data_IF_848681821481
#
_entry.id   IF_848681821481
#
_cell.length_a   1.000
_cell.length_b   1.000
_cell.length_c   1.000
_cell.angle_alpha   90.00
_cell.angle_beta   90.00
_cell.angle_gamma   90.00
#
_symmetry.space_group_name_H-M   'P 1'
#
loop_
_entity.id
_entity.type
_entity.pdbx_description
1 polymer ?
#
# COMPACT_ATOMS: atom_id res chain seq x y z
N UNK A 1 32.18 -59.82 -31.12
CA UNK A 1 32.41 -58.44 -30.44
C UNK A 1 32.68 -58.23 -28.75
N UNK A 2 34.22 -59.17 -28.39
CA UNK A 2 33.95 -59.09 -27.01
C UNK A 2 34.29 -57.59 -25.96
N UNK A 3 33.69 -57.44 -25.05
CA UNK A 3 33.49 -56.72 -23.73
C UNK A 3 35.11 -55.81 -24.14
N UNK A 4 36.14 -56.30 -24.24
CA UNK A 4 37.72 -56.14 -24.30
C UNK A 4 37.90 -54.94 -25.78
N UNK A 5 37.16 -55.80 -26.96
CA UNK A 5 36.96 -55.06 -28.07
C UNK A 5 36.61 -53.29 -28.08
N UNK A 6 35.49 -53.31 -27.50
CA UNK A 6 34.92 -52.02 -27.14
C UNK A 6 35.37 -51.42 -26.16
N UNK A 7 36.35 -51.75 -25.58
CA UNK A 7 36.86 -50.92 -23.87
C UNK A 7 38.24 -50.13 -25.03
N UNK A 8 38.44 -51.05 -25.76
CA UNK A 8 39.54 -50.58 -26.90
C UNK A 8 39.63 -49.28 -27.55
N UNK A 9 38.26 -49.46 -28.04
CA UNK A 9 37.78 -48.53 -29.24
C UNK A 9 36.89 -47.17 -28.39
N UNK A 10 36.57 -47.18 -27.27
CA UNK A 10 36.27 -46.34 -26.48
C UNK A 10 37.33 -45.59 -26.02
N UNK A 11 38.58 -46.21 -25.54
CA UNK A 11 39.90 -45.63 -25.57
C UNK A 11 40.52 -44.68 -26.44
N UNK A 12 40.41 -44.99 -27.53
CA UNK A 12 40.57 -44.89 -28.75
C UNK A 12 40.20 -43.23 -28.85
N UNK A 13 39.03 -43.38 -29.10
CA UNK A 13 38.05 -41.99 -29.58
C UNK A 13 37.98 -41.15 -28.13
N UNK A 14 38.07 -41.44 -26.54
CA UNK A 14 38.55 -40.56 -25.68
C UNK A 14 39.78 -40.11 -26.24
N UNK A 15 41.01 -40.32 -26.32
CA UNK A 15 42.12 -40.11 -26.73
C UNK A 15 42.39 -38.95 -27.74
N UNK A 16 40.90 -38.69 -28.46
CA UNK A 16 41.10 -37.94 -29.88
C UNK A 16 40.25 -36.16 -29.18
N UNK A 17 40.06 -36.81 -28.08
CA UNK A 17 38.82 -35.09 -27.43
C UNK A 17 40.25 -34.95 -25.61
N UNK A 18 41.41 -35.32 -26.18
CA UNK A 18 42.46 -34.68 -25.23
C UNK A 18 42.90 -33.53 -26.20
N UNK A 19 43.21 -32.27 -24.73
CA UNK A 19 43.15 -30.69 -25.68
C UNK A 19 44.62 -31.31 -26.48
N UNK A 20 44.67 -30.15 -27.71
CA UNK A 20 46.18 -30.34 -28.41
C UNK A 20 46.81 -29.52 -27.86
N UNK A 21 48.09 -29.14 -28.41
CA UNK A 21 49.19 -27.93 -27.90
C UNK A 21 48.32 -26.91 -28.59
N UNK A 22 47.13 -26.36 -29.41
CA UNK A 22 46.32 -26.04 -29.73
C UNK A 22 45.53 -24.72 -29.20
N UNK A 23 44.85 -25.79 -28.05
CA UNK A 23 44.32 -25.46 -26.77
C UNK A 23 44.44 -25.13 -25.61
N UNK A 24 46.05 -25.10 -25.41
CA UNK A 24 46.95 -24.19 -24.61
C UNK A 24 46.59 -22.40 -24.16
N UNK A 25 45.71 -21.96 -23.16
CA UNK A 25 45.07 -20.97 -23.17
C UNK A 25 46.35 -19.77 -23.47
N UNK A 26 45.69 -19.05 -25.06
CA UNK A 26 46.73 -17.62 -25.43
C UNK A 26 47.10 -17.19 -23.83
N UNK A 27 48.03 -17.17 -23.85
CA UNK A 27 49.04 -15.99 -23.02
C UNK A 27 48.50 -14.75 -22.92
N UNK A 28 48.31 -13.79 -21.31
CA UNK A 28 46.91 -12.94 -21.42
C UNK A 28 47.84 -11.76 -21.64
N UNK A 29 48.89 -11.70 -22.31
CA UNK A 29 49.61 -10.47 -23.13
C UNK A 29 49.17 -10.63 -24.22
N UNK A 30 49.14 -11.62 -25.02
CA UNK A 30 48.68 -11.36 -26.31
C UNK A 30 47.23 -11.03 -26.36
N UNK A 31 46.45 -11.92 -25.61
CA UNK A 31 45.36 -11.04 -25.23
C UNK A 31 44.70 -9.64 -25.44
N UNK A 32 45.71 -9.44 -24.14
CA UNK A 32 45.21 -7.56 -24.10
C UNK A 32 46.19 -6.57 -24.97
N UNK A 33 46.91 -7.37 -25.96
CA UNK A 33 47.49 -6.83 -27.41
C UNK A 33 46.58 -6.76 -28.73
N UNK A 34 45.73 -7.76 -28.48
CA UNK A 34 44.49 -7.97 -29.61
C UNK A 34 43.78 -7.10 -28.96
N UNK A 35 43.50 -6.78 -27.66
CA UNK A 35 42.20 -6.07 -27.54
C UNK A 35 42.48 -4.89 -27.57
N UNK A 36 43.66 -3.95 -27.32
CA UNK A 36 44.06 -2.56 -27.53
C UNK A 36 43.91 -2.56 -29.35
N UNK A 37 44.71 -3.10 -29.92
CA UNK A 37 44.38 -3.26 -31.20
C UNK A 37 42.74 -2.82 -31.88
N UNK A 38 42.00 -3.48 -31.02
CA UNK A 38 40.79 -3.14 -31.52
C UNK A 38 40.23 -1.92 -30.98
N UNK A 39 40.08 -1.81 -29.99
CA UNK A 39 39.84 -0.48 -29.18
C UNK A 39 40.28 0.55 -30.03
N UNK A 40 41.80 0.82 -30.24
CA UNK A 40 42.61 2.20 -31.36
C UNK A 40 41.87 2.32 -32.33
N UNK A 41 40.99 1.35 -33.42
CA UNK A 41 41.14 1.97 -34.77
C UNK A 41 39.31 1.86 -35.15
N UNK A 42 38.22 1.99 -33.75
CA UNK A 42 37.23 2.04 -34.36
C UNK A 42 36.68 3.95 -34.48
N UNK A 43 36.35 3.96 -35.65
CA UNK A 43 35.45 5.60 -35.93
C UNK A 43 34.20 5.23 -35.02
N UNK A 44 33.65 6.63 -34.95
CA UNK A 44 32.65 6.61 -33.82
C UNK A 44 31.06 6.11 -34.65
N UNK A 45 31.17 4.73 -34.51
CA UNK A 45 29.35 3.87 -34.73
C UNK A 45 28.72 4.78 -33.95
N UNK A 46 27.44 5.73 -33.97
CA UNK A 46 26.28 6.15 -33.78
C UNK A 46 25.43 5.16 -33.11
N UNK A 47 25.36 5.89 -31.66
CA UNK A 47 24.88 4.40 -30.83
C UNK A 47 23.62 4.16 -31.27
N UNK A 48 23.42 2.97 -31.19
CA UNK A 48 21.66 2.55 -31.23
C UNK A 48 21.08 3.17 -30.30
N UNK A 49 20.04 4.03 -30.66
CA UNK A 49 18.94 4.54 -29.73
C UNK A 49 19.06 3.41 -28.28
N UNK A 50 19.44 3.98 -27.39
CA UNK A 50 19.34 3.67 -26.12
C UNK A 50 17.70 3.12 -25.75
N UNK A 51 17.61 2.06 -25.99
CA UNK A 51 15.72 1.79 -26.05
C UNK A 51 16.40 1.44 -23.61
N UNK A 52 16.25 2.83 -23.65
CA UNK A 52 15.55 3.36 -22.27
C UNK A 52 14.58 2.15 -21.99
N UNK A 53 14.79 0.96 -21.40
CA UNK A 53 13.79 0.35 -20.56
C UNK A 53 12.87 1.63 -20.07
N UNK A 54 11.73 2.08 -20.22
CA UNK A 54 11.08 2.97 -19.33
C UNK A 54 11.27 2.51 -18.01
N UNK A 55 11.90 2.91 -17.38
CA UNK A 55 10.83 2.71 -15.80
C UNK A 55 9.76 2.40 -15.41
N UNK A 56 9.25 1.08 -15.57
CA UNK A 56 7.80 0.76 -15.65
C UNK A 56 7.52 1.78 -14.08
N UNK A 57 6.14 2.67 -14.48
CA UNK A 57 6.09 3.43 -13.97
C UNK A 57 5.95 3.02 -12.78
N UNK A 58 6.16 2.49 -11.71
CA UNK A 58 5.68 2.22 -10.27
C UNK A 58 5.60 3.20 -9.93
N UNK A 59 5.31 4.32 -9.71
CA UNK A 59 4.70 5.48 -9.26
C UNK A 59 3.06 4.65 -9.76
N UNK A 60 2.53 3.54 -10.17
CA UNK A 60 1.21 3.19 -9.97
C UNK A 60 1.23 2.41 -8.78
N UNK A 61 1.69 1.41 -8.40
CA UNK A 61 1.88 0.65 -7.59
C UNK A 61 2.18 1.60 -5.96
N UNK A 62 3.35 2.50 -5.94
CA UNK A 62 3.56 2.91 -5.52
C UNK A 62 2.58 4.34 -5.02
N UNK A 63 1.50 4.95 -6.00
CA UNK A 63 -0.21 5.44 -5.90
C UNK A 63 -0.73 4.67 -5.05
N UNK A 64 -0.92 3.27 -5.02
CA UNK A 64 -2.37 2.89 -4.80
C UNK A 64 -1.88 2.37 -3.01
N UNK A 65 -0.41 2.68 -2.53
CA UNK A 65 -0.05 2.26 -1.37
C UNK A 65 0.08 3.80 -0.64
N UNK A 66 0.83 4.65 -1.42
CA UNK A 66 0.52 6.01 -0.93
C UNK A 66 -0.66 6.84 -0.91
N UNK A 67 -1.48 6.38 -2.31
CA UNK A 67 -2.64 7.19 -2.06
C UNK A 67 -3.75 6.81 -1.04
N UNK A 68 -3.54 5.38 -0.65
CA UNK A 68 -4.04 4.70 0.79
C UNK A 68 -3.89 5.52 1.83
N UNK A 69 -2.36 5.55 2.11
CA UNK A 69 -2.04 6.64 3.21
C UNK A 69 -2.24 8.14 3.40
N UNK A 70 -2.28 8.58 2.06
CA UNK A 70 -2.00 10.31 1.92
C UNK A 70 -3.80 10.22 1.39
N UNK A 71 -4.81 9.49 1.36
CA UNK A 71 -5.86 9.35 1.74
C UNK A 71 -6.24 9.01 3.15
N UNK A 72 -5.55 8.18 3.88
CA UNK A 72 -5.72 7.80 5.19
C UNK A 72 -5.25 9.37 6.19
N UNK A 73 -4.18 9.46 5.27
CA UNK A 73 -3.86 11.18 5.93
C UNK A 73 -4.93 12.03 6.25
N UNK A 74 -5.84 12.14 5.18
CA UNK A 74 -6.88 13.17 4.96
C UNK A 74 -8.11 12.72 6.05
N UNK A 75 -8.12 11.56 5.84
CA UNK A 75 -9.56 10.72 6.47
C UNK A 75 -8.84 10.90 8.27
N UNK A 76 -7.70 10.93 8.39
CA UNK A 76 -7.21 11.03 9.98
C UNK A 76 -7.35 12.39 10.75
N UNK A 77 -7.88 12.75 9.87
CA UNK A 77 -7.81 14.57 10.52
C UNK A 77 -8.89 14.61 11.47
N UNK A 78 -9.97 13.92 12.27
CA UNK A 78 -10.58 14.16 13.13
C UNK A 78 -10.93 13.30 13.92
N UNK A 79 -11.63 13.80 15.72
CA UNK A 79 -11.68 13.32 16.79
C UNK A 79 -12.55 12.66 17.41
N UNK A 80 -13.15 11.90 18.71
CA UNK A 80 -13.32 11.91 19.94
C UNK A 80 -12.95 10.73 20.60
N UNK A 81 -12.59 9.96 21.76
CA UNK A 81 -13.41 10.75 22.98
C UNK A 81 -12.74 10.75 24.62
N UNK A 82 -11.98 11.83 25.24
CA UNK A 82 -11.33 11.91 26.38
C UNK A 82 -11.93 12.75 27.04
N UNK A 83 -12.93 13.26 27.84
CA UNK A 83 -12.68 13.87 28.84
C UNK A 83 -13.55 13.19 29.85
N UNK A 84 -13.37 12.22 30.47
CA UNK A 84 -13.80 11.78 31.85
C UNK A 84 -12.69 10.72 32.10
N UNK A 85 -12.12 10.53 33.73
CA UNK A 85 -11.25 9.36 33.62
C UNK A 85 -9.64 9.10 32.93
N UNK A 86 -8.99 9.03 34.20
CA UNK A 86 -7.25 8.43 34.16
C UNK A 86 -7.47 6.53 33.61
N UNK A 87 -8.73 6.21 33.55
CA UNK A 87 -8.70 5.20 33.33
C UNK A 87 -9.36 4.58 32.05
N UNK A 88 -9.45 5.78 31.43
CA UNK A 88 -10.36 5.50 29.87
C UNK A 88 -9.12 6.11 28.65
N UNK A 89 -8.64 5.24 27.93
CA UNK A 89 -7.56 5.88 26.95
C UNK A 89 -8.42 5.37 25.57
N UNK A 90 -9.33 6.12 25.12
CA UNK A 90 -10.38 6.27 24.33
C UNK A 90 -9.15 6.63 22.87
N UNK A 91 -8.32 6.03 22.36
CA UNK A 91 -7.13 6.15 21.47
C UNK A 91 -8.39 6.24 20.23
N UNK A 92 -8.43 6.98 19.12
CA UNK A 92 -9.16 6.07 18.10
C UNK A 92 -8.76 4.95 17.60
N UNK A 93 -9.63 3.88 17.38
CA UNK A 93 -9.26 2.77 17.39
C UNK A 93 -9.82 2.22 15.62
N UNK A 94 -9.14 1.57 14.62
CA UNK A 94 -10.31 1.55 13.76
C UNK A 94 -10.50 0.02 13.96
N UNK A 95 -11.91 -0.30 13.47
CA UNK A 95 -12.62 -1.20 14.02
C UNK A 95 -13.91 -1.96 12.66
N UNK A 96 -13.93 -0.62 12.07
CA UNK A 96 -15.36 -0.72 11.31
C UNK A 96 -14.33 0.34 9.87
N UNK A 97 -14.95 -0.11 8.63
CA UNK A 97 -14.53 0.61 7.46
C UNK A 97 -16.11 1.52 7.01
N UNK A 98 -16.20 2.38 6.69
CA UNK A 98 -17.36 3.08 6.05
C UNK A 98 -16.93 3.21 4.94
N UNK A 99 -17.14 3.00 4.14
CA UNK A 99 -17.13 3.25 2.68
C UNK A 99 -17.69 4.57 2.01
N UNK A 100 -17.75 5.42 1.34
CA UNK A 100 -17.75 6.20 0.66
C UNK A 100 -17.55 6.77 -0.98
N UNK A 101 -18.25 7.12 -2.20
CA UNK A 101 -18.25 7.33 -2.95
C UNK A 101 -18.09 8.66 -3.37
N UNK A 102 -16.59 9.08 -4.40
CA UNK A 102 -16.27 10.31 -4.37
C UNK A 102 -16.22 10.78 -5.91
N UNK A 103 -17.76 11.35 -6.14
CA UNK A 103 -17.72 11.83 -7.73
C UNK A 103 -16.00 12.40 -8.46
N UNK A 104 -15.72 12.16 -10.15
CA UNK A 104 -15.11 12.54 -10.71
C UNK A 104 -14.35 14.51 -10.54
N UNK A 105 -15.85 14.77 -10.56
CA UNK A 105 -16.23 16.44 -10.47
C UNK A 105 -15.76 16.80 -9.17
N UNK A 106 -15.47 15.56 -7.97
CA UNK A 106 -15.10 16.13 -6.58
C UNK A 106 -14.06 16.39 -6.22
N UNK A 107 -13.19 14.81 -6.73
CA UNK A 107 -11.69 14.84 -6.50
C UNK A 107 -11.59 15.63 -8.03
N UNK A 108 -11.76 16.36 -8.96
CA UNK A 108 -10.82 17.43 -9.76
C UNK A 108 -11.28 18.83 -8.92
N UNK A 109 -12.40 19.24 -7.91
CA UNK A 109 -12.30 20.05 -7.17
C UNK A 109 -10.57 19.80 -6.34
N UNK A 110 -10.79 18.99 -5.10
CA UNK A 110 -10.17 18.79 -4.16
C UNK A 110 -8.63 18.58 -5.01
N UNK A 111 -8.10 18.31 -5.95
CA UNK A 111 -6.89 18.36 -6.71
C UNK A 111 -6.14 19.85 -7.11
N UNK A 112 -7.48 20.83 -7.41
CA UNK A 112 -7.30 22.14 -8.12
C UNK A 112 -6.85 22.90 -7.07
N UNK A 113 -8.00 22.72 -5.40
CA UNK A 113 -6.94 23.04 -4.66
C UNK A 113 -5.68 23.03 -3.84
N UNK A 114 -5.93 21.88 -3.95
CA UNK A 114 -4.26 21.25 -4.09
C UNK A 114 -3.18 21.96 -4.54
N UNK A 115 -3.51 22.01 -5.65
CA UNK A 115 -2.62 22.58 -7.32
C UNK A 115 -2.58 24.25 -6.69
N UNK A 116 -3.27 24.74 -5.95
CA UNK A 116 -3.68 26.29 -5.61
C UNK A 116 -2.94 26.79 -4.42
N UNK A 117 -2.28 25.49 -3.70
CA UNK A 117 -1.51 25.61 -1.73
C UNK A 117 -2.79 25.89 -1.06
N UNK A 118 -4.07 25.38 -1.33
CA UNK A 118 -5.02 25.44 -0.07
C UNK A 118 -5.23 23.82 -0.07
N UNK A 119 -4.40 23.87 1.47
CA UNK A 119 -4.28 22.36 2.17
C UNK A 119 -5.35 22.77 3.66
N UNK A 120 -5.94 21.42 4.25
CA UNK A 120 -6.25 21.63 5.74
C UNK A 120 -5.23 21.61 6.54
N UNK A 121 -3.87 21.95 6.18
CA UNK A 121 -2.79 21.75 7.28
C UNK A 121 -1.46 21.34 6.56
N UNK A 122 -0.62 21.93 7.48
CA UNK A 122 0.84 21.17 7.32
C UNK A 122 0.87 20.02 8.09
N UNK A 123 1.02 18.86 7.43
CA UNK A 123 1.98 17.40 7.79
C UNK A 123 3.63 17.12 7.34
N UNK A 124 3.42 16.94 9.21
CA UNK A 124 4.65 16.86 9.35
C UNK A 124 5.19 15.49 9.71
N UNK A 125 6.01 14.47 8.74
CA UNK A 125 6.50 13.18 9.00
C UNK A 125 7.57 13.49 10.21
N UNK A 126 7.69 12.71 10.72
CA UNK A 126 8.33 12.22 11.82
C UNK A 126 9.46 10.98 11.90
N UNK A 127 8.72 10.19 11.27
CA UNK A 127 8.98 8.70 10.81
C UNK A 127 8.41 8.54 9.46
N UNK A 128 9.46 8.02 8.65
CA UNK A 128 9.23 7.71 7.28
C UNK A 128 8.39 6.34 7.35
N UNK A 129 8.09 5.68 6.56
CA UNK A 129 7.31 4.63 6.23
C UNK A 129 8.39 3.97 5.27
N UNK A 130 8.98 2.92 5.69
CA UNK A 130 10.21 1.85 5.04
C UNK A 130 9.64 1.34 3.94
N UNK A 131 10.55 0.84 2.99
CA UNK A 131 10.57 0.38 1.59
C UNK A 131 10.11 -1.39 2.22
N UNK A 132 9.21 -2.14 1.33
CA UNK A 132 9.15 -3.09 2.07
C UNK A 132 10.34 -3.79 1.90
N UNK A 133 10.45 -4.92 2.64
CA UNK A 133 12.03 -5.47 3.22
C UNK A 133 11.17 -6.96 2.55
N UNK A 134 12.01 -7.88 2.20
CA UNK A 134 12.09 -9.63 2.04
C UNK A 134 12.52 -10.08 2.78
N UNK A 135 11.80 -10.91 3.34
CA UNK A 135 12.31 -11.93 4.84
C UNK A 135 11.98 -13.51 4.92
N UNK A 136 12.98 -14.01 4.89
CA UNK A 136 13.27 -15.58 4.73
C UNK A 136 11.63 -16.44 4.91
N UNK A 137 11.09 -15.93 5.97
CA UNK A 137 10.15 -16.80 6.38
C UNK A 137 8.38 -15.42 7.37
N UNK A 138 8.22 -16.14 7.52
CA UNK A 138 6.53 -15.48 8.36
C UNK A 138 7.17 -15.23 9.68
N UNK A 139 8.06 -16.20 10.16
CA UNK A 139 8.66 -16.41 11.24
C UNK A 139 10.26 -14.73 11.60
N UNK A 140 10.30 -15.17 10.78
CA UNK A 140 11.19 -13.96 10.41
C UNK A 140 10.38 -12.60 10.19
N UNK A 141 9.48 -12.47 9.88
CA UNK A 141 8.44 -11.18 9.87
C UNK A 141 8.05 -11.35 11.11
N UNK A 142 7.57 -11.85 12.25
CA UNK A 142 6.82 -11.93 13.05
C UNK A 142 7.72 -11.39 14.36
N UNK A 143 9.48 -11.88 14.21
CA UNK A 143 10.14 -11.38 15.22
C UNK A 143 10.56 -9.68 14.85
N UNK A 144 10.56 -8.92 13.50
CA UNK A 144 10.83 -8.15 13.11
C UNK A 144 9.17 -7.18 13.30
N UNK A 145 8.27 -7.51 12.93
CA UNK A 145 6.93 -6.43 12.90
C UNK A 145 6.42 -6.52 14.55
N UNK A 146 6.71 -7.56 15.29
CA UNK A 146 6.56 -7.70 17.16
C UNK A 146 4.85 -8.84 16.87
N UNK A 147 4.12 -9.08 15.87
CA UNK A 147 3.32 -9.83 15.71
C UNK A 147 3.40 -11.04 14.92
N UNK A 148 2.75 -12.27 15.72
CA UNK A 148 2.73 -13.19 14.45
C UNK A 148 1.55 -12.90 13.42
N UNK A 149 2.12 -13.47 12.36
CA UNK A 149 1.00 -12.81 10.75
C UNK A 149 0.41 -14.36 10.50
N UNK A 150 -0.90 -13.56 10.16
CA UNK A 150 -2.25 -15.19 10.35
C UNK A 150 -1.51 -15.93 8.96
N UNK A 151 -2.15 -17.27 8.93
CA UNK A 151 -1.51 -17.99 7.86
C UNK A 151 -3.66 -18.29 7.07
N UNK A 152 -3.25 -18.29 5.55
CA UNK A 152 -4.61 -18.47 4.66
C UNK A 152 -4.22 -19.86 4.21
N UNK A 153 -5.04 -20.95 5.13
CA UNK A 153 -5.32 -22.47 4.56
C UNK A 153 -5.57 -22.49 3.15
N UNK A 154 -4.76 -23.54 2.45
CA UNK A 154 -5.35 -24.37 1.74
C UNK A 154 -5.03 -22.68 0.65
N UNK A 155 -4.36 -22.51 0.81
CA UNK A 155 -3.63 -21.29 -0.37
C UNK A 155 -2.63 -22.07 -0.86
N UNK A 156 -2.11 -21.64 -2.54
CA UNK A 156 -0.93 -22.17 -2.50
C UNK A 156 0.00 -21.90 -2.27
N UNK A 157 1.01 -21.97 -2.71
CA UNK A 157 2.54 -21.81 -2.50
C UNK A 157 3.20 -20.55 -2.23
N UNK A 158 3.61 -20.52 -0.65
CA UNK A 158 4.07 -19.15 -0.25
C UNK A 158 5.17 -18.79 -0.66
N UNK A 159 5.55 -18.05 -1.64
CA UNK A 159 6.74 -17.22 -2.80
C UNK A 159 7.62 -16.43 -2.18
N UNK A 160 6.96 -15.62 -1.16
CA UNK A 160 7.75 -14.38 -0.47
C UNK A 160 6.61 -13.48 0.67
N UNK A 161 7.66 -13.30 1.85
CA UNK A 161 7.21 -12.55 2.71
C UNK A 161 7.91 -11.42 2.87
N UNK A 162 7.05 -10.33 3.48
CA UNK A 162 7.71 -9.13 3.36
C UNK A 162 7.78 -8.21 5.06
N UNK A 163 8.12 -7.46 5.10
CA UNK A 163 8.02 -6.65 6.35
C UNK A 163 8.29 -5.43 4.93
N UNK A 164 7.28 -4.12 6.13
CA UNK A 164 7.09 -3.06 5.83
C UNK A 164 7.27 -2.02 7.02
N UNK A 165 8.05 -1.10 7.35
CA UNK A 165 8.21 -0.07 8.72
C UNK A 165 6.97 0.43 8.52
N UNK A 166 6.74 0.54 9.59
CA UNK A 166 5.70 1.76 10.21
C UNK A 166 6.32 3.15 9.95
N UNK A 167 5.38 4.18 10.35
CA UNK A 167 5.57 5.44 10.35
C UNK A 167 4.93 6.32 11.13
N UNK A 168 5.27 7.80 11.17
CA UNK A 168 4.83 8.27 12.67
C UNK A 168 4.70 9.86 11.28
N UNK A 169 3.71 10.67 12.05
CA UNK A 169 3.95 11.78 11.11
C UNK A 169 2.42 12.82 12.39
N UNK A 170 2.46 14.27 12.05
CA UNK A 170 1.26 15.12 12.89
C UNK A 170 0.69 15.93 11.53
N UNK A 171 -0.92 16.10 11.76
CA UNK A 171 -0.97 17.18 10.78
C UNK A 171 -1.55 18.50 12.02
N UNK A 172 -0.64 19.72 11.35
CA UNK A 172 -0.94 21.50 12.36
C UNK A 172 -2.17 21.33 11.11
N UNK A 173 -2.83 21.57 12.31
CA UNK A 173 -4.73 21.96 11.20
C UNK A 173 -4.23 23.45 11.00
N UNK A 174 -4.30 24.15 9.70
CA UNK A 174 -4.27 25.07 9.00
C UNK A 174 -6.27 25.79 8.72
N UNK A 175 -6.77 26.51 9.89
CA UNK A 175 -8.11 26.82 9.94
C UNK A 175 -8.93 27.36 8.93
N UNK A 176 -7.99 28.56 8.16
CA UNK A 176 -8.00 29.28 7.10
C UNK A 176 -8.14 28.41 6.11
N UNK A 177 -7.40 27.18 5.42
CA UNK A 177 -7.15 27.10 4.42
C UNK A 177 -8.38 25.51 4.65
N UNK A 178 -8.69 24.78 5.43
CA UNK A 178 -9.51 23.62 5.92
C UNK A 178 -10.87 24.69 5.67
N UNK A 179 -11.25 25.59 6.33
CA UNK A 179 -12.68 26.28 6.06
C UNK A 179 -12.44 26.61 4.51
N UNK A 180 -11.43 27.36 3.58
CA UNK A 180 -11.49 27.47 2.25
C UNK A 180 -11.95 26.06 1.39
N UNK A 181 -11.38 25.14 1.85
CA UNK A 181 -11.73 23.86 1.15
C UNK A 181 -13.54 23.19 1.60
N UNK A 182 -13.63 23.97 2.70
CA UNK A 182 -15.21 23.34 3.08
C UNK A 182 -16.27 24.21 2.35
N UNK A 183 -15.71 25.23 2.40
CA UNK A 183 -15.85 26.61 1.32
C UNK A 183 -16.45 26.09 0.31
N UNK A 184 -15.34 25.60 -0.58
CA UNK A 184 -15.27 25.30 -1.87
C UNK A 184 -16.12 23.99 -2.50
N UNK A 185 -16.03 23.18 -1.36
CA UNK A 185 -17.64 22.30 -1.58
C UNK A 185 -18.70 22.46 -1.48
N UNK A 186 -19.00 23.83 -0.80
CA UNK A 186 -20.62 24.40 -0.94
C UNK A 186 -21.03 24.25 -0.01
N UNK A 187 -20.16 23.64 1.20
CA UNK A 187 -20.32 23.56 3.12
C UNK A 187 -20.33 25.24 3.60
N UNK A 188 -20.93 25.06 4.67
CA UNK A 188 -20.87 25.61 6.08
C UNK A 188 -19.02 25.88 6.56
N UNK A 189 -18.04 26.91 6.02
CA UNK A 189 -17.14 26.74 6.57
C UNK A 189 -17.35 26.85 8.67
N UNK A 190 -18.40 27.26 9.11
CA UNK A 190 -18.40 27.45 10.30
C UNK A 190 -18.83 26.06 10.75
N UNK A 191 -18.76 25.09 10.04
CA UNK A 191 -18.62 23.73 10.56
C UNK A 191 -17.14 23.41 11.61
N UNK A 192 -16.64 23.85 10.93
CA UNK A 192 -15.39 23.79 11.37
C UNK A 192 -15.08 24.78 12.65
N UNK A 193 -15.13 24.60 13.95
CA UNK A 193 -14.94 25.37 15.52
C UNK A 193 -13.21 26.02 15.03
N UNK A 194 -13.54 27.43 15.73
CA UNK A 194 -12.38 28.17 15.71
C UNK A 194 -11.21 27.38 16.72
N UNK A 195 -11.41 26.07 17.88
CA UNK A 195 -10.62 25.84 18.34
C UNK A 195 -9.81 24.82 17.64
N UNK A 196 -10.10 24.69 16.41
CA UNK A 196 -9.20 23.88 15.63
C UNK A 196 -8.06 24.54 15.47
N UNK A 197 -7.81 25.72 14.86
CA UNK A 197 -6.58 26.31 14.85
C UNK A 197 -5.41 26.19 15.40
N UNK A 198 -4.75 25.94 14.62
CA UNK A 198 -3.44 25.05 15.02
C UNK A 198 -3.61 23.69 16.02
N UNK A 199 -4.44 22.62 15.73
CA UNK A 199 -4.49 21.80 16.95
C UNK A 199 -3.78 20.76 15.62
N UNK A 200 -3.01 19.97 16.77
CA UNK A 200 -2.16 18.78 16.05
C UNK A 200 -3.02 17.69 16.61
N UNK A 201 -3.02 16.81 15.08
CA UNK A 201 -3.52 15.51 15.10
C UNK A 201 -2.02 14.29 14.94
N UNK A 202 -1.85 13.45 15.98
CA UNK A 202 -0.96 12.84 15.54
C UNK A 202 -1.55 11.32 15.36
N UNK A 203 -0.64 10.79 14.48
CA UNK A 203 -0.81 9.54 13.02
C UNK A 203 0.41 8.09 13.87
N UNK A 204 0.09 7.26 14.09
CA UNK A 204 1.23 6.32 14.22
C UNK A 204 0.71 5.37 13.40
N UNK A 205 1.53 4.57 12.25
CA UNK A 205 1.28 3.31 11.26
C UNK A 205 2.39 2.00 11.49
N UNK A 206 1.67 1.66 12.25
CA UNK A 206 2.22 0.02 12.95
C UNK A 206 3.16 -0.75 11.47
N UNK A 207 4.40 -1.41 12.21
CA UNK A 207 5.21 -2.61 10.96
C UNK A 207 3.76 -3.16 10.52
N UNK A 208 3.95 -3.83 8.92
CA UNK A 208 3.16 -4.50 8.31
C UNK A 208 3.78 -5.71 7.79
N UNK A 209 3.18 -6.95 7.91
CA UNK A 209 3.48 -7.84 7.25
C UNK A 209 2.76 -8.27 5.59
N UNK A 210 3.00 -8.35 4.46
CA UNK A 210 2.76 -8.64 3.26
C UNK A 210 3.15 -10.27 3.07
N UNK A 211 2.27 -11.10 2.59
CA UNK A 211 2.48 -12.39 2.23
C UNK A 211 1.82 -12.58 0.79
N UNK A 212 3.08 -12.69 -0.17
CA UNK A 212 2.63 -13.38 -1.62
C UNK A 212 2.59 -14.76 -1.89
N UNK A 213 1.77 -15.01 -2.40
CA UNK A 213 1.10 -16.87 -3.14
C UNK A 213 1.69 -16.62 -4.51
N UNK A 214 2.09 -17.55 -4.79
CA UNK A 214 2.21 -18.47 -6.59
C UNK A 214 0.77 -18.25 -7.37
N UNK A 215 -0.13 -18.33 -6.90
CA UNK A 215 -1.56 -17.96 -7.66
C UNK A 215 -1.75 -16.43 -7.51
N UNK A 216 -0.84 -15.70 -6.86
CA UNK A 216 -0.70 -14.28 -6.90
C UNK A 216 -1.60 -13.74 -5.99
N UNK A 217 -2.15 -14.30 -4.87
CA UNK A 217 -2.89 -13.75 -3.71
C UNK A 217 -1.81 -13.15 -2.65
N UNK A 218 -1.90 -11.89 -2.19
CA UNK A 218 -1.15 -11.05 -1.22
C UNK A 218 -2.29 -10.47 -0.05
N UNK A 219 -1.73 -11.07 1.23
CA UNK A 219 -2.52 -10.98 2.15
C UNK A 219 -1.24 -9.94 3.15
N UNK A 220 -2.00 -8.46 3.10
CA UNK A 220 -1.43 -7.59 3.96
C UNK A 220 -1.93 -7.26 5.30
N UNK A 221 -0.89 -7.85 6.28
CA UNK A 221 -1.71 -7.93 7.40
C UNK A 221 -0.89 -6.31 8.61
N UNK A 222 -1.30 -5.70 9.13
CA UNK A 222 -0.68 -4.59 9.73
C UNK A 222 -1.85 -4.14 11.42
N UNK A 223 -0.95 -4.39 12.51
CA UNK A 223 -2.23 -3.41 13.43
C UNK A 223 -2.57 -2.16 12.86
N UNK A 224 -4.06 -2.18 13.89
CA UNK A 224 -4.49 -1.07 13.44
C UNK A 224 -3.56 0.63 13.88
N UNK A 225 -3.71 1.68 12.86
CA UNK A 225 -3.31 2.52 13.13
C UNK A 225 -3.64 3.30 14.60
N UNK A 226 -2.76 4.20 15.23
CA UNK A 226 -3.17 4.85 16.60
C UNK A 226 -3.46 6.55 15.82
N UNK A 227 -4.68 6.73 16.46
CA UNK A 227 -4.24 8.37 15.77
C UNK A 227 -5.35 9.13 17.04
N UNK A 228 -3.86 10.21 17.67
CA UNK A 228 -4.54 11.05 18.70
C UNK A 228 -4.86 12.63 18.66
N UNK A 229 -5.82 13.42 18.99
CA UNK A 229 -5.97 14.15 18.63
C UNK A 229 -6.28 15.10 19.74
N UNK A 230 -6.80 16.69 19.63
CA UNK A 230 -7.29 17.42 20.23
C UNK A 230 -8.47 17.22 21.43
N UNK A 231 -8.39 17.91 22.33
CA UNK A 231 -9.54 17.94 23.27
C UNK A 231 -10.44 18.69 22.76
N UNK A 232 -10.68 19.07 22.43
CA UNK A 232 -11.95 20.26 22.13
C UNK A 232 -12.92 20.35 21.12
N UNK A 233 -12.86 19.18 20.34
CA UNK A 233 -13.94 18.90 19.40
C UNK A 233 -14.35 17.84 19.44
N UNK A 234 -15.57 17.89 18.60
CA UNK A 234 -16.59 17.48 18.45
C UNK A 234 -16.60 16.11 17.08
N UNK A 235 -16.22 15.38 17.15
CA UNK A 235 -16.18 14.75 16.01
C UNK A 235 -17.23 14.60 15.40
N UNK A 236 -18.66 14.29 14.93
CA UNK A 236 -20.10 14.56 14.45
C UNK A 236 -19.63 15.60 13.60
N UNK A 237 -19.35 16.61 14.09
CA UNK A 237 -19.36 17.82 12.93
C UNK A 237 -18.30 17.85 12.34
N UNK A 238 -17.21 17.58 12.53
CA UNK A 238 -16.12 17.34 11.56
C UNK A 238 -16.39 16.38 10.07
N UNK A 239 -16.90 15.03 10.90
CA UNK A 239 -17.40 13.70 9.89
C UNK A 239 -18.38 14.31 8.95
N UNK A 240 -19.34 15.33 9.68
CA UNK A 240 -20.54 16.00 8.72
C UNK A 240 -19.35 16.95 7.44
N UNK A 241 -18.91 17.98 8.27
CA UNK A 241 -17.96 18.67 7.22
C UNK A 241 -17.00 17.81 6.26
N UNK A 242 -16.26 16.77 6.75
CA UNK A 242 -15.77 15.59 5.66
C UNK A 242 -16.57 15.08 4.93
N UNK A 243 -17.72 14.57 5.20
CA UNK A 243 -18.96 13.92 3.97
C UNK A 243 -19.04 15.09 2.71
N UNK A 244 -19.45 16.10 3.31
CA UNK A 244 -19.78 17.21 2.54
C UNK A 244 -18.71 17.89 1.58
N UNK A 245 -17.34 17.66 2.07
CA UNK A 245 -16.19 17.84 1.57
C UNK A 245 -16.03 16.86 0.19
N UNK A 246 -16.47 15.68 0.75
CA UNK A 246 -16.52 14.62 -0.29
C UNK A 246 -17.45 14.47 -1.26
N UNK A 247 -18.27 15.51 -1.14
CA UNK A 247 -19.29 15.38 -2.11
C UNK A 247 -20.83 14.79 -1.65
N UNK A 248 -20.66 14.69 -0.09
CA UNK A 248 -21.99 14.78 0.24
C UNK A 248 -22.90 15.34 0.35
N UNK A 249 -24.43 15.37 -0.03
CA UNK A 249 -25.78 16.54 0.19
C UNK A 249 -25.61 16.76 1.85
N UNK A 250 -25.62 17.69 2.14
CA UNK A 250 -25.69 18.76 3.75
C UNK A 250 -26.62 17.82 4.53
N UNK A 251 -27.92 17.58 4.28
CA UNK A 251 -28.66 16.47 4.51
C UNK A 251 -28.52 15.36 4.97
N UNK A 252 -27.77 14.78 4.10
CA UNK A 252 -27.31 13.29 3.84
C UNK A 252 -26.29 13.14 4.96
N UNK A 253 -24.97 14.03 4.64
CA UNK A 253 -23.96 13.91 5.73
C UNK A 253 -24.22 14.39 7.15
N UNK A 254 -25.12 15.27 7.49
CA UNK A 254 -26.04 15.02 8.82
C UNK A 254 -26.08 13.85 9.52
N UNK A 255 -26.90 13.10 8.56
CA UNK A 255 -27.89 12.30 8.62
C UNK A 255 -26.36 11.01 9.06
N UNK A 256 -25.54 10.46 8.14
CA UNK A 256 -24.67 9.56 8.07
C UNK A 256 -23.49 9.84 9.30
N UNK A 257 -23.22 11.52 9.31
CA UNK A 257 -22.41 11.64 10.83
C UNK A 257 -23.10 11.43 12.01
N UNK A 258 -24.26 11.47 12.25
CA UNK A 258 -25.23 11.35 13.11
C UNK A 258 -25.07 9.32 13.77
N UNK A 259 -25.09 8.67 12.34
CA UNK A 259 -25.16 7.12 12.65
C UNK A 259 -23.53 6.97 12.81
N UNK A 260 -22.80 7.65 12.23
CA UNK A 260 -21.26 6.91 12.48
C UNK A 260 -20.53 6.83 13.94
N UNK A 261 -20.48 5.68 14.83
CA UNK A 261 -18.97 5.98 15.72
C UNK A 261 -17.72 6.24 15.06
N UNK A 262 -17.53 7.39 15.56
CA UNK A 262 -16.23 8.32 14.84
C UNK A 262 -15.24 8.38 15.63
N UNK A 263 -15.58 7.20 16.88
CA UNK A 263 -14.11 6.92 17.70
C UNK A 263 -13.51 5.09 17.09
N UNK A 264 -13.92 4.90 16.28
CA UNK A 264 -13.83 3.25 16.08
C UNK A 264 -13.70 2.98 14.45
N UNK A 265 -14.62 4.61 13.92
CA UNK A 265 -14.94 3.94 11.85
C UNK A 265 -14.30 4.93 11.23
N UNK A 266 -13.40 3.97 10.55
CA UNK A 266 -12.30 4.87 9.13
C UNK A 266 -13.28 4.97 8.34
N UNK A 267 -13.43 6.24 7.75
CA UNK A 267 -14.28 6.37 6.22
C UNK A 267 -13.22 6.04 5.16
N UNK A 268 -13.91 5.23 4.25
CA UNK A 268 -12.94 4.88 3.05
C UNK A 268 -13.65 5.36 1.86
N UNK A 269 -13.17 6.76 1.17
CA UNK A 269 -13.26 7.77 0.22
C UNK A 269 -12.61 7.10 -0.87
N UNK A 270 -13.53 6.51 -1.90
CA UNK A 270 -13.65 5.14 -3.24
C UNK A 270 -14.04 6.00 -4.38
N UNK A 271 -12.84 6.64 -5.06
CA UNK A 271 -13.25 7.38 -6.36
C UNK A 271 -14.11 6.48 -7.38
N UNK A 272 -15.07 7.24 -7.58
CA UNK A 272 -16.34 6.56 -8.56
C UNK A 272 -15.99 6.07 -9.92
N UNK A 273 -14.54 7.16 -10.43
CA UNK A 273 -14.35 6.61 -11.78
C UNK A 273 -12.72 5.09 -11.64
N UNK A 274 -12.23 5.26 -10.43
CA UNK A 274 -11.63 3.76 -9.65
C UNK A 274 -11.96 2.67 -9.55
N UNK A 275 -12.99 2.80 -9.04
CA UNK A 275 -13.73 1.22 -8.52
C UNK A 275 -14.67 1.48 -7.96
N UNK A 276 -15.91 0.15 -8.25
CA UNK A 276 -17.26 -0.05 -7.17
C UNK A 276 -16.42 -0.39 -5.98
N UNK A 277 -17.23 -0.81 -4.79
CA UNK A 277 -17.40 -1.11 -3.43
C UNK A 277 -18.47 -2.08 -3.16
N UNK A 278 -18.82 -3.04 -2.43
CA UNK A 278 -19.79 -3.79 -1.59
C UNK A 278 -19.05 -4.10 -0.08
N UNK A 279 -20.49 -3.62 0.77
CA UNK A 279 -20.25 -4.64 2.10
C UNK A 279 -20.05 -5.53 1.96
N UNK A 280 -19.54 -6.62 2.76
CA UNK A 280 -19.20 -7.89 2.59
C UNK A 280 -18.69 -8.73 4.17
N UNK A 281 -19.30 -9.78 4.25
CA UNK A 281 -18.86 -10.70 5.32
C UNK A 281 -17.62 -11.21 5.43
N UNK A 282 -16.69 -11.42 6.60
CA UNK A 282 -15.22 -11.91 6.37
C UNK A 282 -15.73 -12.35 7.61
N UNK A 283 -15.24 -13.91 8.11
CA UNK A 283 -15.27 -14.14 9.23
C UNK A 283 -16.05 -13.77 10.33
N UNK A 284 -17.09 -13.24 9.90
CA UNK A 284 -18.09 -12.47 10.47
C UNK A 284 -17.90 -11.42 10.95
N UNK A 285 -17.30 -10.44 10.65
CA UNK A 285 -16.85 -9.37 10.95
C UNK A 285 -17.12 -8.51 9.68
N UNK A 286 -17.51 -7.32 9.51
CA UNK A 286 -17.32 -6.38 8.06
C UNK A 286 -16.72 -6.16 7.31
N UNK A 287 -16.10 -6.38 6.03
CA UNK A 287 -14.94 -5.93 5.67
C UNK A 287 -15.94 -4.94 3.97
N UNK A 288 -14.95 -4.16 3.60
CA UNK A 288 -14.88 -3.39 2.05
C UNK A 288 -14.19 -4.74 1.13
N UNK A 289 -15.24 -4.61 -0.04
CA UNK A 289 -14.61 -5.48 -0.92
C UNK A 289 -14.66 -4.44 -1.68
N UNK A 290 -13.70 -3.73 -2.76
CA UNK A 290 -13.13 -3.38 -3.58
C UNK A 290 -13.26 -4.09 -5.38
N UNK A 291 -13.53 -3.30 -6.42
CA UNK A 291 -13.45 -3.95 -7.79
C UNK A 291 -13.42 -2.97 -9.01
N UNK A 292 -12.11 -2.81 -9.08
CA UNK A 292 -11.37 -1.69 -10.03
C UNK A 292 -12.05 -2.18 -11.45
N UNK A 293 -12.45 -0.46 -11.89
CA UNK A 293 -12.70 -0.86 -13.15
C UNK A 293 -11.42 -1.44 -14.14
N UNK A 294 -10.25 -0.79 -13.97
CA UNK A 294 -9.36 -1.36 -14.72
C UNK A 294 -8.42 -3.38 -14.57
N UNK A 295 -8.93 -3.60 -15.76
CA UNK A 295 -9.04 -4.79 -15.44
C UNK A 295 -7.26 -5.32 -15.11
N UNK A 296 -6.35 -4.57 -15.22
CA UNK A 296 -5.33 -5.19 -14.92
C UNK A 296 -5.13 -4.82 -13.03
N UNK A 297 -6.59 -4.26 -12.59
CA UNK A 297 -5.83 -3.75 -11.04
C UNK A 297 -6.51 -4.98 -10.72
N UNK A 298 -6.15 -6.28 -9.83
CA UNK A 298 -6.90 -7.16 -8.93
C UNK A 298 -7.93 -6.48 -8.13
N UNK A 299 -9.49 -7.06 -7.73
CA UNK A 299 -9.75 -6.49 -6.67
C UNK A 299 -9.22 -6.97 -5.30
N UNK A 300 -9.78 -6.00 -4.70
CA UNK A 300 -9.16 -6.76 -2.98
C UNK A 300 -10.27 -6.59 -1.83
N UNK A 301 -10.50 -7.30 -1.01
CA UNK A 301 -11.02 -7.29 0.55
C UNK A 301 -10.06 -6.44 1.45
N UNK A 302 -10.61 -5.26 2.22
CA UNK A 302 -10.47 -5.06 3.41
C UNK A 302 -11.12 -5.06 4.36
N UNK A 303 -10.52 -5.57 5.61
CA UNK A 303 -11.13 -5.87 7.02
C UNK A 303 -10.42 -5.75 8.18
N UNK A 304 -11.03 -5.42 8.84
CA UNK A 304 -10.73 -5.37 10.83
C UNK A 304 -10.95 -6.36 11.47
N UNK A 305 -10.30 -7.15 11.68
CA UNK A 305 -10.03 -7.92 13.69
C UNK A 305 -9.34 -8.07 14.43
N UNK A 306 -9.83 -8.37 15.21
CA UNK A 306 -8.84 -8.31 16.53
C UNK A 306 -7.81 -7.32 17.02
N UNK A 307 -8.04 -6.20 16.23
CA UNK A 307 -6.64 -5.08 16.63
C UNK A 307 -6.27 -4.85 15.04
N UNK A 308 -6.31 -6.00 14.43
CA UNK A 308 -5.51 -6.23 12.67
C UNK A 308 -6.34 -5.78 11.47
N UNK A 309 -5.55 -4.66 11.12
CA UNK A 309 -6.25 -4.31 9.52
C UNK A 309 -5.67 -5.44 8.51
N UNK A 310 -6.86 -6.10 7.78
CA UNK A 310 -5.95 -7.19 6.73
C UNK A 310 -6.61 -6.57 5.03
N UNK A 311 -5.77 -6.61 4.44
CA UNK A 311 -6.42 -6.13 3.04
C UNK A 311 -5.41 -7.96 2.13
N UNK A 312 -6.31 -8.23 1.27
CA UNK A 312 -6.20 -9.40 0.77
C UNK A 312 -7.02 -8.94 -0.98
N UNK A 313 -5.52 -9.34 -1.58
CA UNK A 313 -5.61 -9.30 -3.18
C UNK A 313 -5.75 -10.20 -3.89
N UNK A 314 -6.31 -10.47 -5.12
CA UNK A 314 -7.18 -11.84 -5.53
C UNK A 314 -6.34 -12.43 -6.45
N UNK A 315 -5.08 -12.00 -7.14
CA UNK A 315 -4.39 -12.27 -7.70
C UNK A 315 -4.99 -13.04 -9.05
N UNK A 316 -4.89 -14.18 -9.15
CA UNK A 316 -5.50 -15.16 -10.20
C UNK A 316 -7.40 -15.30 -10.28
N UNK A 317 -7.62 -15.43 -9.04
CA UNK A 317 -8.84 -15.43 -8.35
C UNK A 317 -9.69 -14.71 -9.00
N UNK A 318 -11.45 -15.56 -8.86
CA UNK A 318 -12.34 -14.43 -8.69
C UNK A 318 -12.86 -13.74 -7.36
N UNK A 319 -13.90 -13.00 -7.55
CA UNK A 319 -14.23 -12.63 -6.27
C UNK A 319 -14.70 -13.61 -5.26
N UNK A 320 -15.56 -14.71 -5.94
CA UNK A 320 -16.12 -15.24 -4.50
C UNK A 320 -15.42 -16.26 -4.23
N UNK A 321 -13.86 -16.43 -4.73
CA UNK A 321 -12.84 -17.61 -4.50
C UNK A 321 -12.08 -16.88 -3.60
N UNK A 322 -11.69 -15.18 -4.21
CA UNK A 322 -11.09 -14.29 -2.47
C UNK A 322 -11.47 -14.44 -1.43
N UNK A 323 -13.39 -13.92 -1.54
CA UNK A 323 -13.88 -13.95 0.10
C UNK A 323 -13.93 -15.48 0.42
N UNK A 324 -14.23 -16.47 -0.04
CA UNK A 324 -13.96 -17.62 0.17
C UNK A 324 -12.75 -17.91 1.16
N UNK A 325 -11.32 -17.39 0.50
CA UNK A 325 -9.80 -17.47 1.01
C UNK A 325 -10.07 -16.17 1.92
N UNK A 326 -10.45 -14.88 2.43
CA UNK A 326 -10.61 -14.44 3.29
C UNK A 326 -11.17 -14.98 4.61
N UNK A 327 -12.15 -15.72 4.61
CA UNK A 327 -13.15 -16.43 5.56
C UNK A 327 -11.91 -17.58 6.12
N UNK A 328 -11.10 -17.83 5.40
CA UNK A 328 -10.58 -19.12 6.05
C UNK A 328 -8.87 -18.33 6.65
N UNK A 329 -8.51 -17.25 6.57
CA UNK A 329 -7.32 -16.91 7.44
C UNK A 329 -7.73 -16.97 8.99
N UNK A 330 -6.43 -17.63 9.22
CA UNK A 330 -6.12 -17.68 10.59
C UNK A 330 -5.04 -17.45 11.55
#
# INVERSE_FOLDING_TARGET
MSDDERLAETLEQLSTLAPGPADAPESPAVALAQFKQRVGTAQPIAAPPNRRMKPMNNRRFVAAGLALVAIMALLLSFPAVRAAAGEFLGLFRVQQFAPISVSPQQMALLERLGEDGIAPGEFVITEEIGDPETVDSPEAAATVAGFTPRTLPNRGELIRTYVMQGGAGHLVVDLAGARAIVEAAGADPLLLPDSLDGARVDVVVHDSIGQLYDNGIFLLQSPSPDVNYPPDVNPTLLGEALLQVLGTDPAEAARIAQSIDWTSTLLLPIPQDLATYREVNVNGVSGVLLEPFDTETEPAVVWQQDGMIYMMRAGRLSVDELLAHANTVR
#
